data_IF_496876187201
#
_entry.id   IF_496876187201
#
_cell.length_a   1.000
_cell.length_b   1.000
_cell.length_c   1.000
_cell.angle_alpha   90.00
_cell.angle_beta   90.00
_cell.angle_gamma   90.00
#
_symmetry.space_group_name_H-M   'P 1'
#
loop_
_entity.id
_entity.type
_entity.pdbx_description
1 polymer ?
#
# COMPACT_ATOMS: atom_id res chain seq x y z
N UNK A 1 -34.85 -75.58 43.78
CA UNK A 1 -35.41 -74.46 42.57
C UNK A 1 -35.09 -73.26 43.13
N UNK A 2 -33.88 -72.37 42.03
CA UNK A 2 -33.58 -71.16 42.27
C UNK A 2 -32.70 -71.06 41.12
N UNK A 3 -32.99 -69.89 39.82
CA UNK A 3 -32.94 -69.69 38.75
C UNK A 3 -31.77 -68.55 38.70
N UNK A 4 -30.84 -69.20 37.56
CA UNK A 4 -29.71 -68.44 37.32
C UNK A 4 -29.82 -67.21 36.43
N UNK A 5 -29.44 -66.34 36.55
CA UNK A 5 -29.64 -64.76 36.51
C UNK A 5 -28.22 -64.32 35.42
N UNK A 6 -28.49 -64.72 34.09
CA UNK A 6 -27.16 -63.98 33.21
C UNK A 6 -26.65 -62.75 33.29
N UNK A 7 -26.03 -62.10 33.13
CA UNK A 7 -25.61 -60.76 33.07
C UNK A 7 -25.47 -60.56 31.31
N UNK A 8 -26.35 -59.72 31.21
CA UNK A 8 -26.34 -59.24 29.72
C UNK A 8 -25.06 -58.03 29.57
N UNK A 9 -24.31 -58.75 28.62
CA UNK A 9 -23.11 -57.50 28.07
C UNK A 9 -23.73 -56.53 27.27
N UNK A 10 -24.00 -55.14 27.67
CA UNK A 10 -24.27 -54.27 26.73
C UNK A 10 -22.72 -54.07 26.58
N UNK A 11 -22.43 -53.89 25.14
CA UNK A 11 -21.24 -53.13 24.45
C UNK A 11 -21.81 -52.39 24.20
N UNK A 12 -21.59 -51.48 25.02
CA UNK A 12 -21.42 -49.97 23.97
C UNK A 12 -20.75 -49.47 23.07
N UNK A 13 -20.85 -49.44 21.83
CA UNK A 13 -19.98 -49.11 21.09
C UNK A 13 -19.82 -47.56 21.25
N UNK A 14 -18.81 -47.27 21.33
CA UNK A 14 -17.81 -45.73 21.83
C UNK A 14 -18.02 -45.46 19.64
N UNK A 15 -18.82 -44.54 19.17
CA UNK A 15 -18.65 -43.91 18.14
C UNK A 15 -17.61 -42.77 18.48
N UNK A 16 -16.27 -42.83 18.36
CA UNK A 16 -15.29 -42.20 18.12
C UNK A 16 -15.57 -41.03 17.01
N UNK A 17 -15.96 -39.93 17.04
CA UNK A 17 -16.41 -38.91 16.45
C UNK A 17 -15.12 -37.47 16.46
N UNK A 18 -14.46 -38.27 15.06
CA UNK A 18 -13.14 -37.69 14.69
C UNK A 18 -13.71 -36.52 13.78
N UNK A 19 -13.70 -35.53 14.62
CA UNK A 19 -13.85 -34.00 14.56
C UNK A 19 -12.54 -34.01 13.11
N UNK A 20 -12.62 -33.91 12.35
CA UNK A 20 -12.12 -33.46 11.34
C UNK A 20 -11.75 -31.98 11.67
N UNK A 21 -11.01 -31.79 11.92
CA UNK A 21 -11.29 -29.92 11.77
C UNK A 21 -10.65 -29.98 10.86
N UNK A 22 -11.41 -29.34 9.64
CA UNK A 22 -11.08 -28.93 8.21
C UNK A 22 -10.03 -27.95 8.62
N UNK A 23 -8.76 -28.11 8.48
CA UNK A 23 -7.67 -27.30 8.28
C UNK A 23 -8.08 -26.09 7.29
N UNK A 24 -7.68 -24.51 7.94
CA UNK A 24 -8.62 -23.74 6.76
C UNK A 24 -7.86 -23.50 5.35
N UNK A 25 -7.86 -24.16 4.86
CA UNK A 25 -6.95 -24.41 3.37
C UNK A 25 -6.46 -22.92 3.20
N UNK A 26 -5.66 -22.36 2.94
CA UNK A 26 -5.08 -20.91 2.67
C UNK A 26 -4.82 -21.20 1.15
N UNK A 27 -5.35 -20.56 0.43
CA UNK A 27 -5.44 -20.65 -0.96
C UNK A 27 -4.35 -19.08 -1.67
N UNK A 28 -4.32 -18.44 -0.96
CA UNK A 28 -3.02 -17.32 -1.06
C UNK A 28 -2.03 -17.28 0.29
N UNK A 29 -0.62 -16.18 -0.61
CA UNK A 29 0.03 -15.84 0.34
C UNK A 29 -0.03 -14.13 0.51
N UNK A 30 0.09 -13.61 1.53
CA UNK A 30 -0.01 -11.95 1.81
C UNK A 30 1.67 -11.53 2.86
N UNK A 31 2.05 -10.88 2.30
CA UNK A 31 3.14 -9.77 2.88
C UNK A 31 2.57 -8.60 3.34
N UNK A 32 2.57 -8.75 4.64
CA UNK A 32 2.57 -6.96 5.28
C UNK A 32 3.57 -6.72 5.97
N UNK A 33 3.59 -5.47 5.06
CA UNK A 33 4.78 -4.37 6.31
C UNK A 33 4.78 -3.41 7.11
N UNK A 34 5.32 -3.03 7.81
CA UNK A 34 5.16 -2.56 9.09
C UNK A 34 6.28 -1.23 9.59
N UNK A 35 5.74 -0.69 10.48
CA UNK A 35 7.23 0.52 11.34
C UNK A 35 7.67 -0.56 12.33
N UNK A 36 8.63 -0.38 12.68
CA UNK A 36 9.23 -1.72 13.69
C UNK A 36 9.77 -0.81 14.89
N UNK A 37 9.02 0.95 14.98
CA UNK A 37 9.94 1.03 16.17
C UNK A 37 8.84 0.37 17.81
N UNK A 38 7.89 -0.38 17.55
CA UNK A 38 7.37 -0.78 18.28
C UNK A 38 7.57 -2.54 18.78
N UNK A 39 7.11 -3.32 18.51
CA UNK A 39 7.38 -5.10 18.68
C UNK A 39 7.34 -5.66 17.47
N UNK A 40 6.77 -5.19 16.24
CA UNK A 40 7.24 -5.53 15.10
C UNK A 40 9.01 -5.95 14.37
N UNK A 41 8.83 -7.20 14.02
CA UNK A 41 9.89 -7.41 13.60
C UNK A 41 10.81 -6.36 12.26
N UNK A 42 9.40 -6.85 11.19
CA UNK A 42 9.44 -6.43 9.84
C UNK A 42 8.32 -6.27 9.15
N UNK A 43 9.01 -7.49 8.33
CA UNK A 43 7.99 -7.75 7.63
C UNK A 43 7.31 -9.46 7.60
N UNK A 44 5.90 -9.31 7.17
CA UNK A 44 5.21 -10.77 7.49
C UNK A 44 4.74 -11.73 6.74
N UNK A 45 4.85 -12.97 6.56
CA UNK A 45 3.74 -13.78 5.43
C UNK A 45 3.22 -14.28 6.18
N UNK A 46 2.06 -14.14 5.50
CA UNK A 46 0.44 -15.05 6.13
C UNK A 46 -0.07 -15.67 5.14
N UNK A 47 -0.65 -16.85 5.52
CA UNK A 47 -1.33 -17.46 4.32
C UNK A 47 -3.30 -17.23 4.68
N UNK A 48 -3.79 -16.73 3.82
CA UNK A 48 -5.08 -15.96 3.66
C UNK A 48 -5.66 -16.77 2.75
N UNK A 49 -7.22 -16.98 3.05
CA UNK A 49 -8.38 -17.75 2.97
C UNK A 49 -9.14 -17.20 2.01
N UNK A 50 -9.30 -17.08 0.67
CA UNK A 50 -10.29 -16.33 0.11
C UNK A 50 -11.32 -16.74 -0.12
N UNK A 51 -12.07 -17.78 0.79
CA UNK A 51 -13.60 -18.65 1.12
C UNK A 51 -13.75 -17.08 2.45
N UNK A 52 -13.41 -17.92 3.35
CA UNK A 52 -13.71 -16.93 4.51
C UNK A 52 -13.16 -15.27 4.70
N UNK A 53 -12.18 -15.00 4.34
CA UNK A 53 -11.11 -13.87 4.10
C UNK A 53 -10.92 -13.83 5.23
N UNK A 54 -9.80 -15.21 6.22
CA UNK A 54 -8.92 -14.92 7.12
C UNK A 54 -7.50 -15.01 6.70
N UNK A 55 -6.40 -14.31 7.42
CA UNK A 55 -5.56 -14.49 7.57
C UNK A 55 -4.81 -15.60 8.84
N UNK A 56 -3.95 -16.65 8.76
CA UNK A 56 -3.86 -17.46 9.42
C UNK A 56 -3.37 -16.59 11.04
N UNK A 57 -3.58 -17.33 12.32
CA UNK A 57 -3.44 -16.91 12.89
C UNK A 57 -2.07 -16.45 13.98
N UNK A 58 -0.81 -17.60 12.80
CA UNK A 58 0.65 -17.22 13.09
C UNK A 58 1.53 -16.72 11.60
N UNK A 59 2.37 -16.31 11.68
CA UNK A 59 2.53 -15.72 10.94
C UNK A 59 3.49 -17.40 10.24
N UNK A 60 3.35 -17.59 8.91
CA UNK A 60 4.63 -18.55 7.66
C UNK A 60 5.73 -18.41 8.12
N UNK A 61 6.16 -16.84 7.83
CA UNK A 61 7.40 -16.44 7.68
C UNK A 61 7.42 -15.23 8.54
N UNK A 62 8.48 -14.87 9.36
CA UNK A 62 8.82 -13.75 9.73
C UNK A 62 10.46 -13.20 9.34
N UNK A 63 10.52 -11.79 8.43
CA UNK A 63 11.34 -11.46 8.33
C UNK A 63 11.83 -10.04 8.24
N UNK A 64 13.07 -10.24 9.03
CA UNK A 64 13.63 -8.97 10.20
C UNK A 64 13.79 -7.94 9.11
N UNK A 65 13.65 -6.82 9.27
CA UNK A 65 13.98 -5.98 8.49
C UNK A 65 13.24 -4.34 9.08
N UNK A 66 14.02 -3.50 9.24
CA UNK A 66 13.55 -2.09 9.68
C UNK A 66 12.43 -1.08 9.34
N UNK A 67 11.58 -1.03 9.82
CA UNK A 67 10.48 -0.26 9.39
C UNK A 67 10.67 -0.17 7.39
N UNK A 68 9.93 -1.71 6.94
CA UNK A 68 9.40 -2.12 5.64
C UNK A 68 8.25 -1.53 5.88
N UNK A 69 8.04 -0.51 5.59
CA UNK A 69 6.72 0.60 5.27
C UNK A 69 6.02 0.56 4.47
N UNK A 70 6.32 0.14 3.30
CA UNK A 70 5.82 -0.48 1.77
C UNK A 70 7.01 -1.32 0.97
N UNK A 71 6.20 -2.13 0.25
CA UNK A 71 6.27 -3.18 -0.45
C UNK A 71 6.17 -2.79 -1.64
N UNK A 72 7.27 -3.69 -2.51
CA UNK A 72 7.19 -3.71 -3.81
C UNK A 72 7.27 -4.65 -4.58
N UNK A 73 6.70 -5.64 -5.55
CA UNK A 73 7.06 -6.58 -6.12
C UNK A 73 7.01 -6.43 -7.73
N UNK A 74 7.81 -7.55 -7.89
CA UNK A 74 8.51 -7.92 -9.34
C UNK A 74 6.95 -8.09 -10.09
N UNK A 75 7.26 -8.11 -11.20
CA UNK A 75 6.08 -8.60 -12.18
C UNK A 75 5.91 -10.02 -11.76
N UNK A 76 6.78 -10.43 -12.11
CA UNK A 76 7.50 -12.22 -11.69
C UNK A 76 6.94 -13.19 -10.66
N UNK A 77 6.65 -11.73 -9.43
CA UNK A 77 6.87 -12.32 -8.05
C UNK A 77 7.84 -13.22 -7.49
N UNK A 78 9.23 -12.87 -8.26
CA UNK A 78 10.31 -13.79 -7.88
C UNK A 78 10.99 -12.55 -6.73
N UNK A 79 10.80 -11.34 -6.90
CA UNK A 79 11.55 -10.23 -5.76
C UNK A 79 10.68 -9.24 -5.31
N UNK A 80 11.15 -9.27 -4.07
CA UNK A 80 10.76 -8.16 -3.26
C UNK A 80 11.63 -6.87 -2.81
N UNK A 81 10.64 -5.83 -3.15
CA UNK A 81 11.70 -4.45 -2.47
C UNK A 81 10.95 -3.85 -1.52
N UNK A 82 11.70 -3.10 -0.06
CA UNK A 82 11.20 -2.72 1.12
C UNK A 82 11.73 -1.77 0.81
N UNK A 83 11.05 -0.20 1.02
CA UNK A 83 11.75 0.54 1.45
C UNK A 83 11.48 0.46 2.70
N UNK A 84 13.09 1.21 3.63
CA UNK A 84 13.21 0.81 4.70
C UNK A 84 13.03 2.51 5.35
N UNK A 85 12.11 3.01 6.03
CA UNK A 85 11.50 4.47 6.42
C UNK A 85 12.30 4.79 7.65
N UNK A 86 13.38 4.39 7.72
CA UNK A 86 14.52 5.10 8.55
C UNK A 86 14.74 7.00 8.53
N UNK A 87 14.92 7.40 9.30
CA UNK A 87 15.30 8.75 9.44
C UNK A 87 15.64 9.24 11.13
N UNK A 88 16.02 10.48 10.62
CA UNK A 88 16.68 11.34 12.47
C UNK A 88 15.42 10.59 13.55
N UNK A 89 16.33 10.36 14.66
CA UNK A 89 15.50 9.99 15.90
C UNK A 89 15.20 8.32 15.57
N UNK A 90 15.26 7.40 14.82
CA UNK A 90 14.76 6.07 15.10
C UNK A 90 16.94 5.41 15.33
N UNK A 91 16.36 4.39 15.42
CA UNK A 91 17.36 3.66 15.68
C UNK A 91 18.34 3.42 14.32
N UNK A 92 17.82 3.20 13.58
CA UNK A 92 18.88 3.10 12.05
C UNK A 92 18.06 4.30 11.67
N UNK A 93 18.95 5.65 11.05
CA UNK A 93 18.84 6.83 10.82
C UNK A 93 18.58 7.02 9.53
N UNK A 94 19.93 6.27 9.08
CA UNK A 94 19.67 6.38 7.52
C UNK A 94 18.57 5.48 6.17
N UNK A 95 17.66 6.43 6.10
CA UNK A 95 17.00 6.04 4.68
C UNK A 95 17.58 4.86 3.85
N UNK A 96 16.59 3.58 3.53
CA UNK A 96 16.89 2.39 2.94
C UNK A 96 16.28 1.89 1.80
N UNK A 97 16.71 1.08 1.10
CA UNK A 97 15.68 0.24 0.50
C UNK A 97 16.65 -1.68 0.44
N UNK A 98 15.49 -2.43 0.59
CA UNK A 98 15.79 -3.63 0.76
C UNK A 98 15.43 -4.69 -0.31
N UNK A 99 15.93 -5.53 -0.69
CA UNK A 99 15.57 -6.54 -1.50
C UNK A 99 15.84 -7.92 -1.39
N UNK A 100 14.90 -8.80 -1.53
CA UNK A 100 14.22 -10.36 -0.86
C UNK A 100 13.90 -11.25 -2.30
N UNK A 101 15.02 -12.46 -2.50
CA UNK A 101 14.51 -13.31 -3.24
C UNK A 101 12.78 -13.96 -2.60
N UNK A 102 12.15 -14.02 -3.65
CA UNK A 102 10.84 -15.39 -2.99
C UNK A 102 11.00 -16.58 -3.91
N UNK A 103 10.84 -17.44 -3.52
CA UNK A 103 10.91 -19.38 -4.05
C UNK A 103 9.36 -18.88 -4.30
N UNK A 104 9.37 -19.90 -5.83
CA UNK A 104 8.66 -19.75 -6.38
C UNK A 104 7.29 -21.22 -6.38
N UNK A 105 7.86 -22.15 -5.24
CA UNK A 105 7.41 -22.83 -4.58
C UNK A 105 6.95 -22.76 -3.66
N UNK A 106 7.30 -22.01 -2.72
CA UNK A 106 7.48 -22.42 -1.19
C UNK A 106 6.65 -20.99 -0.67
N UNK A 107 7.23 -19.76 -1.18
CA UNK A 107 6.74 -18.75 -0.77
C UNK A 107 8.11 -17.74 0.35
N UNK A 108 8.86 -18.99 0.44
CA UNK A 108 9.84 -18.23 0.87
C UNK A 108 10.76 -17.11 0.59
N UNK A 109 10.33 -16.18 1.66
CA UNK A 109 11.53 -14.92 1.03
C UNK A 109 13.22 -15.06 1.73
N UNK A 110 13.35 -14.57 1.03
CA UNK A 110 15.29 -14.53 1.66
C UNK A 110 15.93 -13.42 1.28
N UNK A 111 16.68 -12.62 1.92
CA UNK A 111 17.67 -11.81 1.93
C UNK A 111 18.33 -11.18 0.60
N UNK A 112 19.03 -10.68 -0.18
CA UNK A 112 19.35 -10.39 -1.16
C UNK A 112 20.41 -9.24 -0.98
N UNK A 113 20.13 -7.99 -0.74
CA UNK A 113 20.97 -7.02 -0.11
C UNK A 113 20.10 -5.61 0.33
N UNK A 114 20.87 -4.60 0.49
CA UNK A 114 20.32 -3.40 0.99
C UNK A 114 21.38 -2.49 0.75
N UNK A 115 20.68 -1.12 0.25
CA UNK A 115 21.10 -0.15 -0.16
C UNK A 115 20.73 1.02 0.44
N UNK A 116 21.32 2.41 0.40
CA UNK A 116 21.18 3.80 0.97
C UNK A 116 19.98 4.06 0.09
N UNK A 117 19.14 4.91 0.15
CA UNK A 117 18.30 5.94 -0.74
C UNK A 117 19.06 7.14 -0.91
N UNK A 118 19.98 7.20 -0.40
CA UNK A 118 20.33 8.54 -0.56
C UNK A 118 19.30 9.99 0.04
N UNK A 119 18.64 9.66 1.07
CA UNK A 119 16.91 10.89 1.62
C UNK A 119 16.55 10.37 2.81
N UNK A 120 16.06 10.97 3.23
CA UNK A 120 15.32 10.19 4.98
C UNK A 120 14.18 9.78 4.30
N UNK A 121 13.54 8.82 5.38
CA UNK A 121 12.11 7.96 5.31
C UNK A 121 11.58 7.67 3.97
N UNK A 122 12.26 6.88 3.19
CA UNK A 122 11.98 6.41 2.15
C UNK A 122 10.69 5.76 2.39
N UNK A 123 9.34 6.44 1.91
CA UNK A 123 7.97 6.02 2.29
C UNK A 123 6.99 5.00 1.03
N UNK A 124 7.76 5.20 -0.24
CA UNK A 124 6.93 4.45 -1.18
C UNK A 124 8.24 4.18 -2.20
N UNK A 125 7.87 3.03 -3.09
CA UNK A 125 8.95 2.40 -4.34
C UNK A 125 7.89 2.35 -5.07
N UNK A 126 8.08 2.11 -6.46
CA UNK A 126 7.72 1.55 -7.92
C UNK A 126 8.83 0.71 -8.56
N UNK A 127 8.59 -0.11 -9.34
CA UNK A 127 9.69 -0.51 -10.29
C UNK A 127 9.22 0.03 -11.86
N UNK A 128 10.43 0.41 -12.91
CA UNK A 128 10.43 0.49 -14.13
C UNK A 128 9.52 -0.36 -14.78
N UNK A 129 8.80 0.25 -15.73
CA UNK A 129 8.12 -0.62 -16.97
C UNK A 129 8.88 -1.77 -17.42
N UNK A 130 10.31 -1.75 -17.04
CA UNK A 130 11.00 -2.64 -17.60
C UNK A 130 11.97 -3.75 -16.78
N UNK A 131 11.48 -3.39 -15.43
CA UNK A 131 11.96 -3.84 -13.85
C UNK A 131 13.52 -3.60 -13.55
N UNK A 132 14.36 -2.77 -14.38
CA UNK A 132 15.81 -2.37 -14.46
C UNK A 132 15.94 -0.96 -13.61
N UNK A 133 15.12 -0.25 -12.68
CA UNK A 133 15.16 0.72 -11.65
C UNK A 133 13.99 0.57 -11.16
N UNK A 134 13.98 0.21 -9.77
CA UNK A 134 13.19 1.02 -8.75
C UNK A 134 13.56 2.35 -8.20
N UNK A 135 12.48 3.24 -8.84
CA UNK A 135 12.18 5.02 -8.07
C UNK A 135 11.33 4.23 -6.66
N UNK A 136 11.96 5.64 -5.66
CA UNK A 136 11.96 5.75 -4.62
C UNK A 136 11.70 7.23 -4.25
N UNK A 137 10.52 7.29 -3.48
CA UNK A 137 10.12 8.56 -2.74
C UNK A 137 10.57 8.64 -1.39
N UNK A 138 11.71 9.37 -1.12
CA UNK A 138 12.01 9.46 -0.23
C UNK A 138 11.42 10.99 0.76
N UNK A 139 10.50 10.82 1.49
CA UNK A 139 9.54 11.61 2.04
C UNK A 139 10.78 12.89 3.53
N UNK A 140 11.33 12.33 4.03
CA UNK A 140 12.36 13.15 4.86
C UNK A 140 11.21 14.14 5.57
N UNK A 141 10.80 14.07 7.01
CA UNK A 141 10.16 14.64 7.89
C UNK A 141 10.97 16.02 8.27
N UNK A 142 12.12 15.86 7.94
CA UNK A 142 12.97 16.91 8.48
C UNK A 142 12.88 17.89 7.14
N UNK A 143 13.48 19.42 7.24
CA UNK A 143 13.33 20.35 6.13
C UNK A 143 14.45 20.10 5.59
N UNK A 144 15.92 19.99 5.73
CA UNK A 144 17.27 19.79 5.68
C UNK A 144 17.67 18.64 5.85
N UNK A 145 17.77 17.69 4.66
CA UNK A 145 17.77 18.73 3.42
C UNK A 145 16.70 17.96 2.77
N UNK A 146 15.52 17.74 3.52
CA UNK A 146 13.95 17.79 2.56
C UNK A 146 14.16 16.60 1.75
N UNK A 147 12.95 16.45 1.25
CA UNK A 147 12.53 15.57 0.73
C UNK A 147 12.98 14.68 -0.98
N UNK A 148 13.42 13.49 -1.37
CA UNK A 148 13.45 13.59 -2.86
C UNK A 148 13.34 12.61 -3.37
N UNK A 149 12.92 12.25 -4.71
CA UNK A 149 12.85 10.92 -5.48
C UNK A 149 14.72 10.61 -5.77
N UNK A 150 14.84 9.30 -5.43
CA UNK A 150 16.01 8.33 -5.66
C UNK A 150 15.74 7.31 -7.06
N UNK A 151 16.72 7.34 -7.87
CA UNK A 151 16.16 6.07 -8.70
C UNK A 151 17.87 4.33 -8.19
N UNK A 152 17.10 3.92 -8.12
CA UNK A 152 18.06 2.93 -7.57
C UNK A 152 17.81 1.48 -8.81
N UNK A 153 19.27 1.25 -9.49
CA UNK A 153 19.39 0.19 -10.16
C UNK A 153 19.02 -1.26 -10.11
N UNK A 154 18.47 -1.98 -10.54
CA UNK A 154 17.81 -3.58 -10.24
C UNK A 154 18.32 -4.71 -11.00
N UNK A 155 19.31 -5.19 -10.71
CA UNK A 155 20.19 -6.64 -11.76
C UNK A 155 18.80 -7.53 -11.99
N UNK A 156 19.34 -8.07 -13.01
CA UNK A 156 18.20 -9.60 -13.16
C UNK A 156 17.68 -10.50 -12.16
N UNK A 157 19.04 -10.64 -11.45
CA UNK A 157 19.36 -10.84 -9.61
C UNK A 157 18.56 -10.30 -8.61
N UNK A 158 17.66 -9.42 -9.03
CA UNK A 158 17.31 -8.62 -8.15
C UNK A 158 17.70 -7.80 -7.15
N UNK A 159 19.13 -7.78 -7.37
CA UNK A 159 20.09 -7.52 -6.53
C UNK A 159 20.26 -5.50 -6.86
N UNK A 160 20.30 -4.85 -5.96
CA UNK A 160 19.76 -3.16 -5.81
C UNK A 160 21.36 -2.90 -6.06
N UNK A 161 21.42 -1.72 -7.34
CA UNK A 161 22.91 -1.12 -6.99
C UNK A 161 22.96 0.28 -6.02
N UNK A 162 23.91 0.81 -5.99
CA UNK A 162 24.05 2.66 -5.67
C UNK A 162 23.07 3.12 -6.39
N UNK A 163 22.32 4.28 -5.93
CA UNK A 163 21.79 5.44 -6.28
C UNK A 163 22.44 6.29 -7.71
N UNK A 164 21.56 5.92 -8.14
CA UNK A 164 22.46 6.79 -9.82
C UNK A 164 22.00 8.01 -10.30
N UNK A 165 20.35 8.28 -9.95
CA UNK A 165 20.17 9.53 -9.70
C UNK A 165 19.33 9.96 -8.41
N UNK A 166 19.57 11.47 -8.06
CA UNK A 166 18.17 12.11 -7.66
C UNK A 166 17.75 13.03 -7.88
N UNK A 167 16.36 13.63 -7.51
CA UNK A 167 15.53 14.92 -7.89
C UNK A 167 14.94 15.40 -6.86
N UNK A 168 15.14 16.58 -6.64
CA UNK A 168 14.83 17.28 -5.56
C UNK A 168 13.75 18.25 -6.00
N UNK A 169 12.84 18.75 -5.01
CA UNK A 169 11.97 20.47 -5.52
C UNK A 169 11.71 21.59 -4.47
N UNK A 170 11.24 22.60 -5.26
CA UNK A 170 11.27 23.83 -4.20
C UNK A 170 9.71 23.93 -3.89
N UNK A 171 9.41 23.70 -2.13
CA UNK A 171 8.62 23.45 -1.49
C UNK A 171 7.65 25.02 -1.56
N UNK A 172 6.24 24.80 -1.74
CA UNK A 172 5.35 25.59 -1.67
C UNK A 172 5.19 26.52 -0.81
N UNK A 173 5.80 26.26 0.45
CA UNK A 173 5.78 27.34 1.69
C UNK A 173 4.41 27.19 2.18
N UNK A 174 3.64 27.03 1.92
CA UNK A 174 2.07 27.34 1.88
C UNK A 174 1.82 27.25 3.58
N UNK A 175 2.06 25.75 3.84
CA UNK A 175 2.07 25.67 5.59
C UNK A 175 3.45 25.65 6.02
N UNK A 176 3.78 26.21 6.87
CA UNK A 176 5.27 26.21 7.36
C UNK A 176 6.03 25.69 8.42
N UNK A 177 4.97 24.40 8.37
CA UNK A 177 5.31 22.79 9.34
C UNK A 177 5.43 21.79 8.20
N UNK A 178 4.56 21.46 7.63
CA UNK A 178 4.48 20.72 6.66
C UNK A 178 4.82 20.36 5.19
N UNK A 179 5.37 21.98 4.73
CA UNK A 179 5.58 21.97 3.45
C UNK A 179 6.97 23.32 3.44
N UNK A 180 7.67 23.20 4.85
CA UNK A 180 8.76 23.84 4.45
C UNK A 180 9.85 23.80 3.33
N UNK A 181 9.65 21.89 3.20
CA UNK A 181 10.91 21.64 2.29
C UNK A 181 9.69 20.72 1.07
N UNK A 182 10.30 20.09 0.14
CA UNK A 182 9.74 19.22 -0.59
C UNK A 182 9.85 18.00 0.22
N UNK A 183 9.26 16.61 -0.41
CA UNK A 183 8.36 15.81 0.81
C UNK A 183 7.65 15.10 -0.87
N UNK A 184 8.48 14.00 -1.07
CA UNK A 184 8.04 12.93 -1.98
C UNK A 184 7.68 12.19 -1.87
N UNK A 185 6.26 12.08 -1.52
CA UNK A 185 5.54 10.60 -0.87
C UNK A 185 5.23 9.36 -1.79
N UNK A 186 4.77 9.51 -2.83
CA UNK A 186 5.33 8.58 -4.03
C UNK A 186 5.87 8.82 -5.51
N UNK A 187 6.07 7.46 -6.25
CA UNK A 187 6.49 7.85 -7.77
C UNK A 187 5.62 6.78 -8.58
N UNK A 188 5.07 6.92 -9.58
CA UNK A 188 4.51 6.09 -9.66
C UNK A 188 4.53 5.97 -11.51
N UNK A 189 5.25 5.09 -12.26
CA UNK A 189 4.94 4.90 -13.67
C UNK A 189 3.80 4.86 -14.23
N UNK A 190 4.14 5.90 -15.51
CA UNK A 190 2.30 5.76 -16.24
C UNK A 190 1.74 4.39 -16.91
N UNK A 191 1.23 4.18 -17.08
CA UNK A 191 0.26 2.80 -18.06
C UNK A 191 0.95 2.90 -19.40
N UNK A 192 1.61 3.52 -20.16
CA UNK A 192 2.60 3.87 -21.45
C UNK A 192 3.55 3.46 -21.26
N UNK A 193 4.28 3.51 -19.78
CA UNK A 193 6.04 3.27 -19.45
C UNK A 193 6.47 4.47 -20.09
N UNK A 194 6.07 5.45 -20.17
CA UNK A 194 6.88 6.73 -20.90
C UNK A 194 7.37 7.63 -20.11
N UNK A 195 6.53 7.71 -18.80
CA UNK A 195 6.51 8.68 -17.70
C UNK A 195 6.66 8.34 -16.50
N UNK A 196 7.49 9.23 -15.67
CA UNK A 196 7.16 8.61 -14.17
C UNK A 196 6.56 10.14 -13.39
N UNK A 197 5.81 9.74 -12.41
CA UNK A 197 4.88 10.55 -12.01
C UNK A 197 5.77 11.06 -10.09
N UNK A 198 5.89 11.76 -9.96
CA UNK A 198 6.56 11.81 -8.72
C UNK A 198 5.39 13.31 -8.22
N UNK A 199 5.08 12.53 -6.82
CA UNK A 199 4.52 13.34 -6.08
C UNK A 199 4.89 13.71 -4.65
N UNK A 200 4.67 15.46 -4.76
CA UNK A 200 5.33 16.02 -3.68
C UNK A 200 4.59 16.86 -3.18
N UNK A 201 4.73 16.30 -1.73
CA UNK A 201 3.34 16.92 -0.73
C UNK A 201 3.70 17.74 -0.50
N UNK A 202 5.13 18.43 -0.04
CA UNK A 202 5.56 19.84 0.30
C UNK A 202 5.72 20.93 -0.72
N UNK A 203 4.94 20.24 -1.94
CA UNK A 203 5.54 21.43 -3.32
C UNK A 203 4.62 21.80 -3.67
N UNK A 204 2.88 21.25 -3.23
CA UNK A 204 1.76 21.15 -3.75
C UNK A 204 1.50 20.73 -5.58
N UNK A 205 2.24 19.77 -5.82
CA UNK A 205 3.02 19.79 -7.88
C UNK A 205 2.63 17.61 -7.55
N UNK A 206 2.56 17.35 -8.86
CA UNK A 206 3.29 16.41 -9.51
C UNK A 206 4.46 17.07 -10.60
N UNK A 207 5.49 16.07 -10.22
CA UNK A 207 6.78 16.33 -11.20
C UNK A 207 6.42 15.47 -12.46
N UNK A 208 6.89 15.75 -13.49
CA UNK A 208 6.59 14.70 -14.69
C UNK A 208 7.97 14.20 -15.20
N UNK A 209 8.75 13.51 -14.95
CA UNK A 209 9.57 13.31 -16.00
C UNK A 209 9.57 11.83 -17.50
N UNK A 210 9.91 12.25 -18.35
CA UNK A 210 10.00 11.26 -19.16
C UNK A 210 11.28 10.19 -19.09
N UNK A 211 10.79 8.92 -19.14
CA UNK A 211 11.66 7.75 -18.96
C UNK A 211 12.43 7.15 -20.12
N UNK A 212 13.67 6.71 -20.17
CA UNK A 212 14.22 5.87 -20.82
C UNK A 212 15.33 4.89 -20.05
N UNK A 213 14.87 3.75 -19.46
CA UNK A 213 15.27 3.13 -19.12
C UNK A 213 16.98 2.49 -20.46
N UNK A 214 16.44 2.84 -21.56
CA UNK A 214 18.52 2.33 -21.73
C UNK A 214 19.83 3.23 -20.99
N UNK A 215 19.58 4.69 -20.46
CA UNK A 215 20.44 5.43 -19.79
C UNK A 215 20.85 5.34 -18.32
N UNK A 216 21.65 5.34 -18.03
CA UNK A 216 22.18 5.46 -16.31
C UNK A 216 21.39 6.10 -15.57
N UNK A 217 21.17 7.49 -15.92
CA UNK A 217 20.23 8.63 -15.59
C UNK A 217 19.09 8.50 -16.57
N UNK A 218 18.12 7.68 -15.91
CA UNK A 218 16.90 7.00 -16.80
C UNK A 218 15.83 8.55 -16.71
N UNK A 219 15.78 9.59 -15.72
CA UNK A 219 14.86 10.14 -15.94
C UNK A 219 15.26 11.69 -16.23
N UNK A 220 14.06 12.31 -16.80
CA UNK A 220 14.45 13.70 -17.38
C UNK A 220 13.47 14.61 -17.61
N UNK A 221 13.32 15.91 -16.77
CA UNK A 221 11.89 16.39 -16.92
C UNK A 221 10.97 16.49 -18.22
N UNK A 222 10.17 16.21 -18.61
CA UNK A 222 9.37 15.92 -19.54
C UNK A 222 9.27 17.62 -20.24
N UNK A 223 8.38 17.83 -21.01
CA UNK A 223 7.76 18.99 -21.67
C UNK A 223 7.20 19.78 -21.20
N UNK A 224 5.84 19.16 -20.37
CA UNK A 224 5.43 20.36 -19.24
C UNK A 224 6.03 18.99 -17.71
N UNK A 225 7.20 20.15 -16.88
CA UNK A 225 7.58 19.17 -15.94
C UNK A 225 6.76 18.96 -14.89
N UNK A 226 5.39 19.68 -14.81
CA UNK A 226 4.89 19.66 -13.33
C UNK A 226 3.29 19.95 -13.51
N UNK A 227 2.88 19.81 -12.50
CA UNK A 227 1.03 19.70 -12.27
C UNK A 227 1.00 20.42 -11.37
N UNK A 228 0.57 21.70 -11.12
CA UNK A 228 -0.41 22.53 -10.21
C UNK A 228 -1.41 21.90 -9.16
N UNK A 229 -1.28 21.91 -8.21
CA UNK A 229 -2.34 21.31 -7.26
C UNK A 229 -2.81 22.99 -6.33
N UNK A 230 -4.21 22.35 -5.59
CA UNK A 230 -4.22 24.01 -4.79
C UNK A 230 -3.28 24.35 -3.75
N UNK A 231 -2.49 25.49 -3.47
CA UNK A 231 -1.72 25.50 -2.57
C UNK A 231 -2.25 24.75 -0.92
N UNK A 232 -1.27 24.34 -0.38
CA UNK A 232 -1.64 23.63 0.77
C UNK A 232 -2.33 22.31 0.68
N UNK A 233 -2.18 21.80 -0.45
CA UNK A 233 -3.06 20.34 -0.61
C UNK A 233 -2.17 19.00 -0.25
N UNK A 234 -1.02 18.85 -0.64
CA UNK A 234 -0.37 18.34 -0.36
C UNK A 234 -0.25 16.98 -0.67
N UNK A 235 -0.42 16.93 -2.24
CA UNK A 235 -0.49 15.75 -2.86
C UNK A 235 0.21 14.52 -2.02
N UNK A 236 -0.54 13.02 -2.11
CA UNK A 236 -0.09 12.02 -2.09
C UNK A 236 0.12 10.73 -2.71
N UNK A 237 -0.79 9.96 -3.08
CA UNK A 237 -0.61 8.89 -3.83
C UNK A 237 -1.71 8.97 -5.29
N UNK A 238 -0.58 8.33 -6.22
CA UNK A 238 -1.41 8.75 -7.19
C UNK A 238 -1.98 7.40 -7.89
N UNK A 239 -3.26 6.88 -8.61
CA UNK A 239 -3.36 5.59 -9.19
C UNK A 239 -4.04 5.96 -10.73
N UNK A 240 -4.01 5.03 -11.36
CA UNK A 240 -4.45 5.35 -12.60
C UNK A 240 -5.48 4.61 -13.41
N UNK A 241 -6.42 4.56 -14.10
CA UNK A 241 -7.44 3.95 -14.17
C UNK A 241 -6.63 2.87 -15.16
N UNK A 242 -7.30 1.72 -15.35
CA UNK A 242 -6.59 -0.03 -15.77
C UNK A 242 -6.45 0.56 -17.38
N UNK A 243 -7.23 1.49 -18.06
CA UNK A 243 -7.09 1.92 -19.50
C UNK A 243 -6.04 2.96 -19.95
N UNK A 244 -5.97 3.61 -18.74
CA UNK A 244 -4.58 4.59 -18.32
C UNK A 244 -5.24 6.09 -19.06
N UNK A 245 -6.77 6.14 -19.01
CA UNK A 245 -7.25 7.83 -19.55
C UNK A 245 -7.86 8.51 -18.53
N UNK A 246 -7.51 7.78 -17.16
CA UNK A 246 -7.98 8.72 -15.86
C UNK A 246 -7.02 8.67 -15.16
N UNK A 247 -6.92 9.23 -13.89
CA UNK A 247 -6.13 9.77 -12.31
C UNK A 247 -6.88 9.88 -11.81
N UNK A 248 -6.22 9.51 -10.39
CA UNK A 248 -7.27 9.46 -8.66
C UNK A 248 -6.18 9.87 -7.85
N UNK A 249 -5.88 11.03 -7.85
CA UNK A 249 -4.54 11.61 -6.81
C UNK A 249 -5.15 11.84 -5.22
N UNK A 250 -5.01 11.70 -4.09
CA UNK A 250 -5.04 11.69 -2.55
C UNK A 250 -4.29 13.15 -2.21
N UNK A 251 -4.56 14.53 -1.76
CA UNK A 251 -4.15 14.84 -1.34
C UNK A 251 -4.51 15.11 0.16
N UNK A 252 -3.62 15.33 0.84
CA UNK A 252 -3.41 14.66 2.68
C UNK A 252 -4.01 15.65 2.95
N UNK A 253 -3.14 16.69 2.94
CA UNK A 253 -3.51 18.13 3.58
C UNK A 253 -5.09 18.78 3.40
N UNK A 254 -5.30 18.63 2.10
CA UNK A 254 -7.03 19.27 1.84
C UNK A 254 -7.79 18.13 2.17
N UNK A 255 -7.17 16.69 2.69
CA UNK A 255 -8.15 15.61 2.60
C UNK A 255 -9.21 15.81 1.75
N UNK A 256 -8.96 15.54 0.04
CA UNK A 256 -9.24 15.49 -1.18
C UNK A 256 -8.79 14.42 -2.45
N UNK A 257 -9.29 14.19 -3.29
CA UNK A 257 -8.96 13.73 -4.40
C UNK A 257 -9.35 14.20 -5.23
N UNK A 258 -8.33 14.31 -6.33
CA UNK A 258 -8.29 15.26 -7.71
C UNK A 258 -8.23 14.13 -8.50
N UNK A 259 -9.27 14.69 -9.42
CA UNK A 259 -9.61 13.70 -10.78
C UNK A 259 -9.08 14.29 -11.89
N UNK A 260 -8.39 13.58 -12.87
CA UNK A 260 -7.68 13.68 -13.99
C UNK A 260 -7.94 12.92 -15.60
N UNK A 261 -8.37 13.43 -16.39
CA UNK A 261 -7.75 12.98 -17.51
C UNK A 261 -6.74 12.89 -17.98
N UNK A 262 -5.52 11.94 -18.01
CA UNK A 262 -4.29 11.32 -18.77
C UNK A 262 -4.14 11.41 -20.12
N UNK A 263 -3.00 11.91 -20.88
CA UNK A 263 -2.82 11.69 -22.02
C UNK A 263 -1.29 11.69 -22.31
N UNK A 264 -0.39 11.10 -22.57
CA UNK A 264 1.21 11.28 -23.06
C UNK A 264 1.87 11.96 -22.25
N UNK A 265 1.95 12.08 -20.63
CA UNK A 265 2.57 12.67 -19.85
C UNK A 265 1.60 14.08 -19.81
N UNK A 266 0.68 14.29 -20.34
CA UNK A 266 -0.36 15.72 -20.28
C UNK A 266 -1.70 15.28 -18.98
N UNK A 267 -1.72 15.87 -18.08
CA UNK A 267 -2.69 15.77 -16.63
C UNK A 267 -3.56 17.31 -16.86
N UNK A 268 -5.19 16.90 -17.37
CA UNK A 268 -6.41 17.74 -17.20
C UNK A 268 -7.08 17.56 -15.67
N UNK A 269 -6.86 18.40 -14.92
CA UNK A 269 -7.60 17.88 -13.43
C UNK A 269 -9.53 18.45 -13.95
N UNK A 270 -9.97 17.57 -13.67
CA UNK A 270 -11.62 17.23 -14.22
C UNK A 270 -12.54 17.86 -13.27
N UNK A 271 -11.84 17.20 -11.86
CA UNK A 271 -12.46 17.10 -10.47
C UNK A 271 -11.91 17.44 -8.89
N UNK A 272 -12.40 18.09 -8.42
CA UNK A 272 -11.80 17.95 -7.16
C UNK A 272 -12.98 17.25 -5.89
N UNK A 273 -13.15 16.37 -5.37
CA UNK A 273 -13.75 15.80 -4.26
C UNK A 273 -13.74 15.96 -3.40
N UNK A 274 -14.19 16.49 -1.94
CA UNK A 274 -13.96 16.65 -0.88
C UNK A 274 -14.17 15.06 -0.33
N UNK A 275 -13.19 14.93 0.49
CA UNK A 275 -13.55 13.73 1.67
C UNK A 275 -14.13 14.01 2.95
N UNK A 276 -14.27 15.74 3.09
CA UNK A 276 -14.56 15.91 4.08
C UNK A 276 -16.23 16.34 3.84
N UNK A 277 -16.95 16.13 5.44
CA UNK A 277 -18.72 16.49 5.01
C UNK A 277 -18.46 17.88 5.50
N UNK A 278 -19.40 18.24 4.53
CA UNK A 278 -19.71 19.87 4.60
C UNK A 278 -19.83 20.82 5.81
N UNK A 279 -19.94 19.71 6.83
CA UNK A 279 -19.85 20.39 8.40
C UNK A 279 -19.07 20.50 9.22
N UNK A 280 -17.93 19.72 9.12
CA UNK A 280 -16.88 19.25 9.83
C UNK A 280 -15.71 19.65 10.01
N UNK A 281 -15.21 20.12 11.61
CA UNK A 281 -14.11 20.93 11.52
C UNK A 281 -12.73 20.07 11.83
N UNK A 282 -13.26 18.58 12.46
CA UNK A 282 -12.50 17.44 12.70
C UNK A 282 -11.59 16.93 11.38
N UNK A 283 -10.33 16.70 11.73
CA UNK A 283 -8.89 16.87 11.31
C UNK A 283 -8.79 15.25 10.10
N UNK A 284 -8.52 15.75 9.14
CA UNK A 284 -8.71 14.69 8.14
C UNK A 284 -7.23 14.54 7.47
N UNK A 285 -7.26 13.99 6.68
CA UNK A 285 -6.17 13.80 6.11
C UNK A 285 -6.07 12.13 5.48
N UNK A 286 -6.10 12.65 3.88
CA UNK A 286 -6.34 11.58 2.76
C UNK A 286 -5.25 10.45 3.15
N UNK A 287 -5.58 9.30 2.68
CA UNK A 287 -4.33 8.57 2.74
C UNK A 287 -3.98 7.45 1.51
N UNK A 288 -4.08 5.68 1.52
CA UNK A 288 -3.61 5.17 0.02
C UNK A 288 -5.34 4.99 -0.41
N UNK A 289 -5.61 4.99 -1.58
CA UNK A 289 -5.86 4.51 -2.70
C UNK A 289 -6.53 3.33 -3.04
N UNK A 290 -7.06 2.88 -3.86
CA UNK A 290 -7.74 1.57 -4.30
C UNK A 290 -8.45 1.44 -5.38
N UNK A 291 -8.47 0.65 -6.45
CA UNK A 291 -10.09 0.53 -6.92
C UNK A 291 -10.28 -1.06 -6.88
N UNK A 292 -11.20 -1.22 -7.12
CA UNK A 292 -11.97 -2.76 -6.98
C UNK A 292 -10.88 -3.26 -8.27
N UNK A 293 -11.22 -4.42 -8.47
CA UNK A 293 -10.47 -5.69 -9.33
C UNK A 293 -10.79 -5.14 -10.82
N UNK A 294 -12.32 -5.06 -10.59
CA UNK A 294 -12.57 -4.80 -12.00
C UNK A 294 -12.91 -3.21 -12.49
N UNK A 295 -12.46 -2.13 -11.49
CA UNK A 295 -11.97 -0.92 -11.68
C UNK A 295 -13.67 0.32 -11.96
N UNK A 296 -14.54 -0.58 -11.15
CA UNK A 296 -15.76 0.20 -10.99
C UNK A 296 -15.64 0.96 -9.83
N UNK A 297 -14.82 0.48 -8.73
CA UNK A 297 -15.09 1.28 -7.54
C UNK A 297 -13.44 1.69 -6.88
N UNK A 298 -13.53 3.34 -6.63
CA UNK A 298 -12.37 3.40 -6.23
C UNK A 298 -12.64 3.49 -4.37
N UNK A 299 -11.31 3.26 -3.27
CA UNK A 299 -11.68 3.32 -2.29
C UNK A 299 -10.27 4.16 -1.87
N UNK A 300 -10.99 5.17 -0.48
CA UNK A 300 -10.07 5.83 -0.51
C UNK A 300 -9.79 5.77 1.03
N UNK A 301 -8.70 6.20 1.96
CA UNK A 301 -8.18 5.93 3.36
C UNK A 301 -8.56 7.74 3.54
N UNK A 302 -9.48 7.60 5.08
CA UNK A 302 -9.20 9.00 5.99
C UNK A 302 -9.03 8.48 7.31
N UNK A 303 -7.55 9.59 7.15
CA UNK A 303 -7.13 9.30 8.60
C UNK A 303 -7.54 10.64 9.10
N UNK A 304 -6.98 10.81 10.70
CA UNK A 304 -7.28 11.46 11.23
C UNK A 304 -7.87 11.27 12.46
N UNK A 305 -9.42 11.69 12.65
CA UNK A 305 -10.32 11.44 13.57
C UNK A 305 -11.68 10.63 13.70
N UNK A 306 -11.45 10.88 12.32
CA UNK A 306 -12.49 10.08 11.94
C UNK A 306 -11.99 8.70 11.26
N UNK A 307 -11.15 7.91 10.84
CA UNK A 307 -10.49 6.59 10.49
C UNK A 307 -11.89 6.16 10.25
N UNK A 308 -12.07 6.14 8.36
CA UNK A 308 -12.49 5.55 7.67
C UNK A 308 -11.77 5.26 6.06
N UNK A 309 -12.70 4.39 6.06
CA UNK A 309 -12.79 4.21 4.44
C UNK A 309 -13.89 5.17 3.63
N UNK A 310 -13.87 5.45 2.75
CA UNK A 310 -14.73 6.21 1.20
C UNK A 310 -14.97 5.23 0.24
N UNK A 311 -16.33 4.89 0.08
CA UNK A 311 -16.03 4.44 -1.25
C UNK A 311 -17.04 4.93 -2.31
N UNK A 312 -16.69 5.09 -3.65
CA UNK A 312 -17.30 5.95 -4.72
C UNK A 312 -17.10 4.90 -5.80
N UNK A 313 -18.38 5.32 -6.39
CA UNK A 313 -18.93 4.39 -7.91
C UNK A 313 -17.75 5.33 -9.13
N UNK A 314 -17.22 4.56 -9.68
CA UNK A 314 -16.41 5.50 -10.95
C UNK A 314 -17.00 5.64 -12.18
N UNK A 315 -17.23 6.62 -12.85
CA UNK A 315 -18.25 6.42 -14.11
C UNK A 315 -16.92 6.07 -15.36
N UNK A 316 -17.15 5.16 -16.40
CA UNK A 316 -16.27 4.78 -16.62
C UNK A 316 -15.72 5.78 -18.10
N UNK A 317 -16.13 6.82 -18.40
CA UNK A 317 -16.34 7.30 -19.47
C UNK A 317 -16.00 8.61 -19.05
N UNK A 318 -15.68 9.52 -17.94
CA UNK A 318 -15.09 10.10 -17.76
C UNK A 318 -14.26 10.20 -16.32
N UNK A 319 -13.86 9.24 -15.30
CA UNK A 319 -13.64 9.07 -14.56
C UNK A 319 -13.88 9.79 -12.75
N UNK A 320 -15.59 10.29 -13.38
CA UNK A 320 -15.84 11.05 -11.90
C UNK A 320 -15.79 10.22 -11.04
N UNK A 321 -16.22 10.88 -9.81
CA UNK A 321 -16.65 9.93 -8.64
C UNK A 321 -17.75 10.17 -8.21
N UNK A 322 -18.68 9.23 -7.62
CA UNK A 322 -20.38 9.27 -6.44
C UNK A 322 -19.28 8.87 -5.70
N UNK A 323 -19.58 9.67 -4.71
CA UNK A 323 -19.73 8.98 -3.26
C UNK A 323 -20.88 7.74 -2.98
N UNK A 324 -20.32 6.25 -2.40
CA UNK A 324 -21.54 5.72 -2.05
C UNK A 324 -21.84 4.98 -0.71
N UNK A 325 -20.33 4.94 -0.29
CA UNK A 325 -20.34 4.74 1.12
C UNK A 325 -19.08 5.72 2.18
N UNK A 326 -19.46 5.59 3.17
CA UNK A 326 -18.08 5.79 4.67
C UNK A 326 -18.53 4.66 5.57
N UNK A 327 -17.44 4.32 5.71
CA UNK A 327 -17.31 2.92 6.74
C UNK A 327 -16.09 3.38 7.64
N UNK A 328 -15.92 3.26 9.09
CA UNK A 328 -15.61 2.91 10.00
C UNK A 328 -14.55 1.92 9.98
N UNK A 329 -12.79 2.14 9.62
CA UNK A 329 -11.69 1.43 9.81
C UNK A 329 -11.84 0.08 11.33
N UNK A 330 -12.59 0.70 12.08
CA UNK A 330 -12.72 0.02 13.69
C UNK A 330 -11.39 -0.29 14.34
N UNK A 331 -10.57 0.86 14.01
CA UNK A 331 -9.02 1.45 14.37
C UNK A 331 -8.19 2.86 14.66
N UNK A 332 -7.54 2.74 14.40
CA UNK A 332 -6.82 4.75 14.07
C UNK A 332 -5.89 4.68 13.15
N UNK A 333 -5.56 5.43 12.45
CA UNK A 333 -4.77 5.85 11.31
C UNK A 333 -4.29 4.51 10.15
N UNK A 334 -5.62 4.21 9.13
CA UNK A 334 -5.80 3.63 8.27
C UNK A 334 -4.48 3.75 7.01
N UNK A 335 -3.14 3.18 7.04
CA UNK A 335 -2.48 3.89 6.63
C UNK A 335 -2.11 2.89 5.60
N UNK A 336 -2.94 1.98 4.91
CA UNK A 336 -3.03 1.32 3.60
C UNK A 336 -4.11 0.27 3.82
N UNK A 337 -4.49 -0.21 2.81
CA UNK A 337 -5.46 -1.80 2.46
C UNK A 337 -5.57 -2.67 1.17
N UNK A 338 -5.79 -3.46 0.74
CA UNK A 338 -5.97 -4.09 -0.16
C UNK A 338 -7.19 -5.23 -0.23
N UNK A 339 -7.31 -5.22 -1.79
CA UNK A 339 -8.19 -6.64 -1.76
C UNK A 339 -7.38 -7.64 -1.58
N UNK A 340 -8.50 -8.82 -1.57
CA UNK A 340 -7.47 -10.19 -1.95
C UNK A 340 -7.64 -10.21 -3.08
N UNK A 341 -6.92 -11.40 -4.00
CA UNK A 341 -7.33 -11.65 -5.46
C UNK A 341 -8.28 -12.06 -5.55
N UNK A 342 -9.55 -12.27 -4.94
CA UNK A 342 -10.73 -12.74 -5.10
C UNK A 342 -11.77 -11.28 -5.62
N UNK A 343 -11.56 -10.02 -4.60
CA UNK A 343 -11.97 -9.28 -4.47
C UNK A 343 -13.44 -9.25 -3.64
N UNK A 344 -13.11 -9.94 -2.99
CA UNK A 344 -14.53 -10.59 -2.01
C UNK A 344 -14.44 -9.92 -0.63
N UNK A 345 -12.75 -9.52 -0.48
CA UNK A 345 -12.03 -8.95 1.00
C UNK A 345 -11.72 -8.10 1.03
N UNK A 346 -11.19 -7.38 1.79
CA UNK A 346 -10.41 -5.75 2.03
C UNK A 346 -9.68 -6.02 3.26
N UNK A 347 -8.54 -5.88 3.18
CA UNK A 347 -7.68 -5.94 4.64
C UNK A 347 -7.23 -4.87 4.74
N UNK A 348 -7.38 -4.15 6.10
CA UNK A 348 -6.87 -2.22 6.33
C UNK A 348 -5.70 -2.43 7.18
N UNK A 349 -4.98 -1.92 7.19
CA UNK A 349 -3.78 -1.52 8.31
C UNK A 349 -3.97 -0.18 8.98
N UNK A 350 -4.84 -0.77 10.16
CA UNK A 350 -4.38 0.45 11.06
C UNK A 350 -3.97 0.49 12.25
N UNK A 351 -2.30 1.36 11.76
CA UNK A 351 -1.20 1.82 11.99
C UNK A 351 -1.21 1.83 13.50
N UNK A 352 -1.89 2.88 13.89
CA UNK A 352 -1.82 3.51 15.73
C UNK A 352 -2.85 2.70 16.64
N UNK A 353 -3.34 1.70 15.87
CA UNK A 353 -4.17 0.92 17.21
C UNK A 353 -3.93 -0.45 16.84
N UNK A 354 -2.95 -0.77 16.36
CA UNK A 354 -1.67 -2.00 16.27
C UNK A 354 -2.82 -3.80 15.87
N UNK A 355 -3.41 -3.07 14.44
CA UNK A 355 -5.16 -3.99 14.14
C UNK A 355 -4.64 -4.15 12.54
N UNK A 356 -4.73 -5.34 12.21
CA UNK A 356 -5.63 -5.51 10.78
C UNK A 356 -6.96 -6.24 10.84
N UNK A 357 -7.73 -5.35 9.94
CA UNK A 357 -9.25 -5.64 9.84
C UNK A 357 -9.36 -6.36 8.47
N UNK A 358 -9.81 -7.34 8.57
CA UNK A 358 -10.60 -7.82 7.33
C UNK A 358 -12.12 -7.84 7.05
N UNK A 359 -12.31 -6.97 5.71
CA UNK A 359 -14.29 -6.41 6.23
C UNK A 359 -14.50 -7.00 4.52
N UNK A 360 -15.51 -7.54 4.77
CA UNK A 360 -16.47 -8.49 3.61
C UNK A 360 -16.10 -6.86 2.50
N UNK A 361 -16.33 -7.38 1.08
CA UNK A 361 -17.00 -6.53 -0.10
C UNK A 361 -17.91 -6.64 -0.90
N UNK A 362 -18.63 -6.56 -1.39
CA UNK A 362 -20.28 -6.69 -1.91
C UNK A 362 -19.54 -6.32 -3.50
N UNK A 363 -18.91 -7.35 -4.46
CA UNK A 363 -18.22 -6.72 -5.85
C UNK A 363 -19.14 -6.22 -7.03
N UNK A 364 -20.21 -6.38 -6.70
CA UNK A 364 -21.59 -5.86 -7.80
C UNK A 364 -21.85 -4.57 -6.94
N UNK A 365 -21.97 -4.06 -5.77
CA UNK A 365 -22.07 -2.48 -5.37
C UNK A 365 -21.04 -2.08 -5.00
N UNK A 366 -19.86 -2.78 -4.83
CA UNK A 366 -18.53 -2.07 -3.85
C UNK A 366 -18.95 -1.73 -2.43
N UNK A 367 -20.09 -1.95 -2.03
CA UNK A 367 -19.87 -1.62 -0.51
C UNK A 367 -19.29 -2.77 0.61
N UNK A 368 -18.53 -1.85 1.13
CA UNK A 368 -17.73 -3.08 2.45
C UNK A 368 -18.94 -3.01 3.49
N UNK A 369 -18.95 -4.40 3.51
CA UNK A 369 -19.64 -5.06 4.38
C UNK A 369 -19.35 -5.25 6.22
N UNK A 370 -19.32 -6.42 6.54
CA UNK A 370 -18.97 -7.24 7.96
C UNK A 370 -18.03 -7.21 8.21
N UNK A 371 -17.52 -7.11 9.43
CA UNK A 371 -16.21 -7.24 10.09
C UNK A 371 -15.94 -9.02 9.89
N UNK A 372 -15.13 -9.68 9.40
CA UNK A 372 -14.86 -11.14 9.01
C UNK A 372 -13.56 -11.04 10.02
N UNK A 373 -12.52 -10.30 10.50
CA UNK A 373 -11.65 -10.85 11.42
C UNK A 373 -11.14 -9.71 11.65
N UNK A 374 -10.79 -9.67 13.14
CA UNK A 374 -9.65 -8.81 14.04
C UNK A 374 -8.28 -9.38 13.97
N UNK A 375 -6.71 -8.87 13.58
CA UNK A 375 -5.89 -9.45 14.38
C UNK A 375 -5.09 -8.50 15.32
N UNK A 376 -4.49 -8.61 16.06
CA UNK A 376 -3.10 -7.48 16.76
C UNK A 376 -2.11 -7.55 16.20
N UNK A 377 -1.80 -6.78 15.27
CA UNK A 377 -0.34 -6.63 14.14
C UNK A 377 -0.20 -5.49 14.72
N UNK A 378 1.18 -5.12 15.14
CA UNK A 378 2.34 -4.10 15.45
C UNK A 378 2.34 -3.07 14.17
N UNK A 379 1.74 -2.35 14.29
CA UNK A 379 2.00 -0.82 13.37
C UNK A 379 1.84 -1.39 11.83
N UNK A 380 0.85 -1.95 11.53
CA UNK A 380 0.99 -2.62 9.72
C UNK A 380 0.88 -1.24 9.02
N UNK A 381 1.58 -1.47 7.71
CA UNK A 381 1.52 -0.27 6.78
C UNK A 381 1.80 -0.85 5.43
N UNK A 382 1.44 -1.68 4.76
CA UNK A 382 1.52 -2.30 3.73
C UNK A 382 0.84 -3.73 3.73
N UNK A 383 0.58 -4.15 2.34
CA UNK A 383 -0.28 -5.49 2.10
C UNK A 383 0.24 -5.81 0.64
N UNK A 384 0.92 -6.88 0.36
CA UNK A 384 0.93 -7.46 -0.92
C UNK A 384 0.50 -8.71 -1.27
N UNK A 385 -0.30 -9.30 -1.77
CA UNK A 385 -0.79 -10.70 -2.34
C UNK A 385 0.04 -11.58 -3.34
N UNK A 386 0.61 -12.28 -2.96
CA UNK A 386 1.24 -14.15 -4.10
C UNK A 386 0.30 -14.25 -4.60
N UNK A 387 0.33 -13.80 -5.90
CA UNK A 387 -0.99 -14.62 -7.05
C UNK A 387 -0.23 -15.48 -7.98
N UNK A 388 1.36 -15.58 -8.09
CA UNK A 388 1.75 -16.26 -9.21
C UNK A 388 2.54 -17.62 -8.26
#
# INVERSE_FOLDING_TARGET
MTPRLLPWLVLASSLSVLSVQAQSMTDYDVLVGAYTAGASEGIYRYGFNTQTGQLEAQPRQVIKSENPSWLTLSKDQRHLFAVNENGPGQTDVVGKVSSFAIDPKTHAVSFINQVESQGEEPTHSNLSPDGRFLFVANYAVHPDPGGSLAVVPVGKDGKLAAVVQTATHEASKVNPERQASSHVHAAVPTPDGKYLIAMDLGADKMFVFNYDGKKTQPLTPAKVPSVDLPPGSGPRHLLFSKDGKHAWLTMEMSAQVAVFDYHDGAFKRTALVDLANKDGQQYRAAGGLHTSPDGKFLYVANRGEVNELLVFSINPSNGQLKEIQRRSVEGKEPREFSFDPSGHFLLIANQKSNQIVTVRVDPKTGLLGDTVQKIDFDSPSDFRFLTR
#
